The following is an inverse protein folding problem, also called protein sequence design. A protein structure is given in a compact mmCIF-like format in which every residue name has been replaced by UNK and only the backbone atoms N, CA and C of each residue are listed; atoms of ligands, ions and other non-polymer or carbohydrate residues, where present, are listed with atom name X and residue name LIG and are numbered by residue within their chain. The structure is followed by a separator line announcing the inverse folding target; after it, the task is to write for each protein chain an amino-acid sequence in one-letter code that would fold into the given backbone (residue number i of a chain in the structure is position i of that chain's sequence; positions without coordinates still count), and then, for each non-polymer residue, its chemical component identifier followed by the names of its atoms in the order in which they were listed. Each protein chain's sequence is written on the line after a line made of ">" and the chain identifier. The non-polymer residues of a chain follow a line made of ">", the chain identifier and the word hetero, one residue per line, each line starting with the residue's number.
data_IF_029570419271
#
_entry.id   IF_029570419271
#
_cell.length_a   1.000
_cell.length_b   1.000
_cell.length_c   1.000
_cell.angle_alpha   90.00
_cell.angle_beta   90.00
_cell.angle_gamma   90.00
#
_symmetry.space_group_name_H-M   'P 1'
#
loop_
_entity.id
_entity.type
_entity.pdbx_description
1 polymer ?
#
# COMPACT_ATOMS: atom_id res chain seq x y z
N UNK A 1 24.57 26.11 -1.21
CA UNK A 1 24.24 27.60 -2.23
C UNK A 1 23.12 27.59 -3.88
N UNK A 2 24.16 27.76 -4.41
CA UNK A 2 23.45 28.26 -5.74
C UNK A 2 23.18 26.96 -6.71
N UNK A 3 23.47 25.47 -5.95
CA UNK A 3 23.26 24.29 -6.65
C UNK A 3 21.81 23.99 -5.83
N UNK A 4 21.83 24.41 -4.87
CA UNK A 4 20.46 23.90 -3.80
C UNK A 4 19.26 24.57 -4.41
N UNK A 5 19.76 25.81 -5.05
CA UNK A 5 18.06 27.02 -5.16
C UNK A 5 17.60 26.32 -6.79
N UNK A 6 19.37 26.00 -7.58
CA UNK A 6 19.15 24.72 -8.97
C UNK A 6 18.19 23.54 -8.30
N UNK A 7 18.50 23.07 -7.88
CA UNK A 7 17.91 21.48 -7.58
C UNK A 7 16.04 21.66 -6.89
N UNK A 8 16.10 22.62 -5.86
CA UNK A 8 14.64 23.03 -5.32
C UNK A 8 13.50 23.71 -6.61
N UNK A 9 14.35 24.85 -7.65
CA UNK A 9 13.65 25.69 -8.68
C UNK A 9 13.24 24.07 -9.83
N UNK A 10 14.41 23.10 -10.25
CA UNK A 10 13.76 22.60 -10.86
C UNK A 10 12.65 21.15 -10.18
N UNK A 11 12.71 21.01 -9.29
CA UNK A 11 11.83 19.92 -8.15
C UNK A 11 10.30 20.83 -8.26
N UNK A 12 10.28 21.79 -8.39
CA UNK A 12 8.93 22.94 -8.00
C UNK A 12 8.39 22.94 -9.60
N UNK A 13 9.26 23.03 -10.36
CA UNK A 13 9.11 23.02 -12.01
C UNK A 13 8.07 21.87 -12.24
N UNK A 14 9.08 20.48 -12.16
CA UNK A 14 8.89 19.58 -12.09
C UNK A 14 7.12 19.31 -11.76
N UNK A 15 7.24 19.53 -10.21
CA UNK A 15 5.96 19.20 -9.40
C UNK A 15 4.71 20.00 -10.18
N UNK A 16 4.71 21.02 -10.44
CA UNK A 16 3.76 22.05 -11.29
C UNK A 16 3.45 21.69 -12.44
N UNK A 17 4.24 20.96 -12.99
CA UNK A 17 4.24 20.31 -14.36
C UNK A 17 3.01 18.99 -14.51
N UNK A 18 3.56 18.18 -13.46
CA UNK A 18 3.15 16.84 -13.12
C UNK A 18 2.27 16.56 -12.74
N UNK A 19 2.06 17.07 -11.39
CA UNK A 19 1.28 17.26 -10.20
C UNK A 19 -0.73 17.63 -11.58
N UNK A 20 -0.64 18.66 -12.25
CA UNK A 20 -1.88 18.41 -12.74
C UNK A 20 -2.43 17.45 -13.84
N UNK A 21 -1.09 17.05 -14.53
CA UNK A 21 -0.82 15.78 -15.62
C UNK A 21 -1.62 14.72 -15.26
N UNK A 22 -1.34 14.61 -13.71
CA UNK A 22 -1.61 12.99 -12.99
C UNK A 22 -2.90 13.76 -12.47
N UNK A 23 -3.60 14.57 -12.13
CA UNK A 23 -4.59 15.21 -11.62
C UNK A 23 -6.01 15.19 -12.99
N UNK A 24 -5.35 15.37 -14.20
CA UNK A 24 -6.18 15.09 -15.14
C UNK A 24 -6.19 13.35 -15.19
N UNK A 25 -5.50 12.78 -14.81
CA UNK A 25 -5.91 11.27 -15.10
C UNK A 25 -6.74 11.03 -14.06
N UNK A 26 -6.40 11.30 -12.97
CA UNK A 26 -7.07 11.11 -11.49
C UNK A 26 -8.71 11.47 -12.03
N UNK A 27 -8.87 12.32 -11.82
CA UNK A 27 -10.17 13.05 -12.75
C UNK A 27 -10.89 12.21 -13.93
N UNK A 28 -10.38 11.62 -14.76
CA UNK A 28 -10.81 10.67 -15.64
C UNK A 28 -11.23 9.72 -15.09
N UNK A 29 -10.78 9.41 -14.37
CA UNK A 29 -10.58 7.80 -13.40
C UNK A 29 -12.45 7.88 -12.44
N UNK A 30 -12.53 8.96 -11.96
CA UNK A 30 -13.08 10.02 -10.96
C UNK A 30 -14.51 9.73 -12.10
N UNK A 31 -14.70 10.33 -13.28
CA UNK A 31 -15.97 10.36 -14.15
C UNK A 31 -16.13 8.51 -15.02
N UNK A 32 -15.22 8.20 -14.70
CA UNK A 32 -15.07 6.71 -15.45
C UNK A 32 -16.34 6.14 -15.46
N UNK A 33 -16.88 5.35 -16.25
CA UNK A 33 -17.78 4.42 -16.41
C UNK A 33 -17.42 2.98 -16.54
N UNK A 34 -18.01 2.55 -15.48
CA UNK A 34 -17.12 0.69 -15.81
C UNK A 34 -17.32 0.01 -16.79
N UNK A 35 -16.13 -0.28 -17.39
CA UNK A 35 -16.20 -1.69 -18.61
C UNK A 35 -16.21 -2.75 -18.45
N UNK A 36 -16.15 -3.80 -19.62
CA UNK A 36 -16.67 -4.91 -19.66
C UNK A 36 -15.63 -5.81 -18.49
N UNK A 37 -14.63 -5.89 -18.56
CA UNK A 37 -13.50 -6.20 -17.49
C UNK A 37 -13.59 -5.58 -16.00
N UNK A 38 -14.31 -4.56 -16.04
CA UNK A 38 -14.24 -4.29 -14.66
C UNK A 38 -15.64 -4.55 -14.04
N UNK A 39 -16.78 -4.83 -14.75
CA UNK A 39 -18.02 -5.62 -14.32
C UNK A 39 -17.34 -6.99 -13.82
N UNK A 40 -16.81 -7.77 -15.18
CA UNK A 40 -16.69 -8.97 -14.87
C UNK A 40 -15.76 -9.27 -12.98
N UNK A 41 -14.96 -8.15 -12.77
CA UNK A 41 -14.14 -8.23 -11.56
C UNK A 41 -15.34 -7.83 -10.46
N UNK A 42 -16.04 -7.04 -10.62
CA UNK A 42 -17.25 -6.85 -9.89
C UNK A 42 -17.87 -7.65 -9.54
N UNK A 43 -18.41 -8.33 -10.48
CA UNK A 43 -19.35 -9.55 -10.37
C UNK A 43 -18.76 -10.82 -9.12
N UNK A 44 -17.48 -10.79 -9.20
CA UNK A 44 -16.36 -11.98 -8.84
C UNK A 44 -16.50 -11.43 -7.19
N UNK A 45 -16.26 -10.06 -7.07
CA UNK A 45 -15.88 -9.50 -5.98
C UNK A 45 -17.51 -9.39 -5.30
N UNK A 46 -18.63 -9.62 -6.09
CA UNK A 46 -20.05 -9.05 -5.50
C UNK A 46 -20.00 -7.74 -5.34
N UNK A 47 -19.56 -6.59 -6.13
CA UNK A 47 -19.50 -5.22 -5.70
C UNK A 47 -21.38 -4.54 -6.66
N UNK A 48 -21.88 -3.91 -6.38
CA UNK A 48 -22.68 -3.26 -7.11
C UNK A 48 -22.16 -2.22 -7.72
N UNK A 49 -21.98 -1.56 -9.02
CA UNK A 49 -21.31 0.16 -9.06
C UNK A 49 -22.44 0.65 -9.14
N UNK A 50 -23.78 0.85 -9.29
CA UNK A 50 -24.98 1.29 -8.61
C UNK A 50 -25.26 2.02 -7.56
N UNK A 51 -24.63 0.95 -6.81
CA UNK A 51 -24.89 1.26 -5.16
C UNK A 51 -24.07 2.34 -4.47
N UNK A 52 -24.51 3.35 -4.29
CA UNK A 52 -23.84 4.72 -3.70
C UNK A 52 -23.74 3.89 -2.36
N UNK A 53 -23.02 4.56 -1.46
CA UNK A 53 -22.90 4.03 0.01
C UNK A 53 -22.74 5.34 0.60
N UNK A 54 -23.34 5.36 1.97
CA UNK A 54 -23.77 6.68 2.54
C UNK A 54 -22.24 6.70 3.52
N UNK A 55 -21.66 7.98 4.16
CA UNK A 55 -20.72 8.17 4.82
C UNK A 55 -20.38 7.38 6.17
N UNK A 56 -21.36 6.28 6.53
CA UNK A 56 -20.96 5.54 7.56
C UNK A 56 -20.48 3.82 6.91
N UNK A 57 -21.20 3.89 6.05
CA UNK A 57 -21.11 3.09 4.91
C UNK A 57 -19.54 2.67 4.31
N UNK A 58 -18.78 3.58 4.07
CA UNK A 58 -17.52 4.26 3.72
C UNK A 58 -16.72 3.94 4.43
N UNK A 59 -17.14 4.71 6.01
CA UNK A 59 -15.86 4.63 6.92
C UNK A 59 -16.17 3.41 7.58
N UNK A 60 -17.01 1.98 7.71
CA UNK A 60 -16.97 1.41 8.34
C UNK A 60 -16.38 -0.02 7.03
N UNK A 61 -16.43 0.49 6.07
CA UNK A 61 -15.82 -0.36 4.78
C UNK A 61 -14.40 -0.20 4.51
N UNK A 62 -13.74 1.38 5.12
CA UNK A 62 -12.64 1.57 5.22
C UNK A 62 -11.66 0.60 6.44
N UNK A 63 -12.46 0.65 7.56
CA UNK A 63 -11.94 0.27 9.01
C UNK A 63 -11.81 -1.17 9.21
N UNK A 64 -12.97 -1.63 8.37
CA UNK A 64 -12.81 -3.39 7.80
C UNK A 64 -11.47 -3.60 7.11
N UNK A 65 -11.57 -2.69 5.93
CA UNK A 65 -10.71 -3.24 4.86
C UNK A 65 -8.81 -3.09 5.50
N UNK A 66 -8.78 -1.87 6.37
CA UNK A 66 -7.72 -2.01 6.82
C UNK A 66 -7.18 -2.83 7.85
N UNK A 67 -8.78 -3.42 8.84
CA UNK A 67 -8.37 -4.21 10.02
C UNK A 67 -7.91 -5.65 9.66
N UNK A 68 -8.35 -6.42 8.78
CA UNK A 68 -7.69 -7.58 7.51
C UNK A 68 -6.88 -6.68 6.93
N UNK A 69 -6.02 -5.81 6.48
CA UNK A 69 -4.55 -5.95 6.05
C UNK A 69 -4.03 -5.67 7.24
N UNK A 70 -4.20 -5.05 8.33
CA UNK A 70 -3.35 -4.73 9.58
C UNK A 70 -3.39 -6.57 9.79
N UNK A 71 -4.20 -7.23 9.59
CA UNK A 71 -4.03 -8.58 10.69
C UNK A 71 -3.16 -9.89 9.69
N UNK A 72 -3.55 -9.56 8.43
CA UNK A 72 -3.30 -10.51 7.10
C UNK A 72 -1.34 -9.50 7.23
N UNK A 73 -1.21 -8.76 7.56
CA UNK A 73 0.42 -8.17 7.41
C UNK A 73 0.69 -8.99 9.09
N UNK A 74 0.20 -8.52 10.01
CA UNK A 74 0.87 -9.17 11.09
C UNK A 74 1.22 -10.53 11.32
N UNK A 75 0.28 -11.34 10.83
CA UNK A 75 0.21 -13.09 10.54
C UNK A 75 1.33 -13.24 9.60
N UNK A 76 1.91 -12.56 8.60
CA UNK A 76 2.77 -12.72 7.85
C UNK A 76 4.61 -12.29 8.21
N UNK A 77 4.53 -11.51 9.07
CA UNK A 77 5.64 -11.23 9.59
C UNK A 77 6.15 -11.86 11.24
N UNK A 78 4.49 -12.04 11.71
CA UNK A 78 4.93 -12.92 13.19
C UNK A 78 5.42 -14.22 12.51
N UNK A 79 4.35 -15.00 11.68
CA UNK A 79 4.88 -16.15 10.82
C UNK A 79 6.04 -16.31 9.76
N UNK A 80 6.62 -15.39 9.34
CA UNK A 80 7.53 -15.09 8.67
C UNK A 80 8.68 -16.45 8.11
N UNK A 81 8.54 -17.23 9.12
CA UNK A 81 9.70 -18.71 9.33
C UNK A 81 8.80 -19.87 8.88
N UNK A 82 7.42 -19.78 9.17
CA UNK A 82 6.77 -21.20 8.30
C UNK A 82 6.29 -20.67 7.09
N UNK A 83 6.46 -19.52 6.26
CA UNK A 83 6.10 -19.27 4.71
C UNK A 83 7.13 -20.04 4.28
N UNK A 84 6.93 -20.44 2.92
CA UNK A 84 7.44 -21.26 1.87
C UNK A 84 8.25 -19.96 0.94
N UNK A 85 8.42 -18.89 1.16
CA UNK A 85 8.81 -17.68 0.41
C UNK A 85 10.03 -17.33 1.47
N UNK A 86 11.07 -18.06 2.20
CA UNK A 86 12.11 -17.70 3.18
C UNK A 86 13.06 -18.10 2.84
N UNK A 87 14.23 -18.40 2.31
CA UNK A 87 15.19 -18.80 1.57
C UNK A 87 15.70 -18.31 2.61
N UNK A 88 16.67 -17.16 3.04
CA UNK A 88 17.05 -16.82 4.47
C UNK A 88 16.97 -17.17 5.51
N UNK A 89 15.93 -18.24 5.56
CA UNK A 89 15.25 -18.73 6.77
C UNK A 89 15.75 -17.58 8.29
N UNK A 90 14.97 -16.64 8.02
CA UNK A 90 14.47 -15.67 8.82
C UNK A 90 13.61 -15.84 10.09
N UNK A 91 13.61 -15.84 10.87
CA UNK A 91 12.61 -16.16 12.11
C UNK A 91 11.71 -14.94 12.13
N UNK A 92 10.14 -15.61 12.09
CA UNK A 92 9.13 -14.28 12.38
C UNK A 92 9.66 -13.49 13.59
N UNK A 93 9.23 -12.24 13.21
CA UNK A 93 9.46 -10.96 13.71
C UNK A 93 9.06 -11.04 15.60
N UNK A 94 9.40 -10.73 16.10
CA UNK A 94 8.93 -10.69 17.47
C UNK A 94 7.79 -9.95 17.88
N UNK A 95 6.33 -10.33 18.29
CA UNK A 95 5.00 -9.46 18.34
C UNK A 95 5.19 -8.09 18.92
N UNK A 96 5.70 -7.72 19.37
CA UNK A 96 5.81 -5.98 19.48
C UNK A 96 6.09 -5.71 17.94
N UNK A 97 7.45 -5.77 17.62
CA UNK A 97 8.00 -5.25 16.59
C UNK A 97 6.81 -5.93 15.13
N UNK A 98 6.56 -7.09 14.96
CA UNK A 98 5.37 -7.49 13.78
C UNK A 98 4.07 -6.38 14.00
N UNK A 99 3.91 -6.38 15.41
CA UNK A 99 2.46 -5.15 15.82
C UNK A 99 2.99 -4.00 15.11
N UNK A 100 3.71 -3.18 15.80
CA UNK A 100 4.30 -1.85 15.37
C UNK A 100 4.61 -1.85 14.20
N UNK A 101 4.83 -2.38 13.18
CA UNK A 101 5.40 -2.71 12.08
C UNK A 101 4.25 -2.65 10.81
N UNK A 102 2.73 -4.15 11.39
CA UNK A 102 1.62 -4.15 10.59
C UNK A 102 0.89 -2.94 10.59
N UNK A 103 1.01 -2.15 12.14
CA UNK A 103 0.28 -0.65 12.12
C UNK A 103 0.96 -0.16 11.70
N UNK A 104 2.15 0.49 11.45
CA UNK A 104 3.24 1.13 10.83
C UNK A 104 2.76 1.64 9.33
N UNK A 105 2.49 0.27 8.55
CA UNK A 105 1.93 0.43 6.64
C UNK A 105 0.98 0.34 6.92
N UNK A 106 -0.04 -0.16 7.76
CA UNK A 106 -1.45 -0.15 7.84
C UNK A 106 -2.02 1.37 7.75
N UNK A 107 -1.22 2.10 8.87
CA UNK A 107 -1.97 3.56 8.94
C UNK A 107 -0.94 4.46 7.96
N UNK A 108 -0.47 3.80 7.17
CA UNK A 108 0.36 4.95 5.83
C UNK A 108 2.15 5.79 6.52
N UNK A 109 2.28 5.13 7.84
CA UNK A 109 3.28 5.76 8.01
C UNK A 109 4.43 5.40 7.46
N UNK A 110 4.29 4.24 7.51
CA UNK A 110 5.94 3.78 7.20
C UNK A 110 7.13 3.87 8.31
N UNK A 111 6.95 4.21 9.70
CA UNK A 111 7.69 3.50 10.65
C UNK A 111 8.62 2.36 10.30
N UNK A 112 9.99 2.45 10.04
CA UNK A 112 10.89 1.42 10.43
C UNK A 112 11.83 1.11 11.87
N UNK A 113 11.28 0.46 12.72
CA UNK A 113 11.50 0.09 14.12
C UNK A 113 13.00 -1.17 13.71
N UNK A 114 13.31 -1.36 12.68
CA UNK A 114 13.90 -2.94 12.19
C UNK A 114 15.04 -2.52 11.25
N UNK A 115 16.00 -3.60 11.12
CA UNK A 115 16.82 -2.88 10.13
C UNK A 115 16.52 -3.84 8.67
N UNK A 116 16.20 -3.36 7.80
CA UNK A 116 15.38 -3.92 6.75
C UNK A 116 16.63 -5.24 5.92
N UNK A 117 17.70 -5.44 6.29
CA UNK A 117 18.78 -5.68 5.49
C UNK A 117 18.99 -7.68 6.24
N UNK A 118 18.34 -7.11 7.74
CA UNK A 118 18.89 -8.56 8.19
C UNK A 118 17.52 -8.81 9.32
N UNK A 119 16.29 -8.25 8.82
CA UNK A 119 15.23 -8.43 9.81
C UNK A 119 13.51 -8.45 9.07
N UNK A 120 13.66 -8.64 7.44
CA UNK A 120 12.71 -9.02 6.89
C UNK A 120 12.84 -10.08 5.61
N UNK A 121 12.69 -11.25 5.43
CA UNK A 121 12.59 -11.91 4.40
C UNK A 121 12.35 -11.22 3.24
N UNK A 122 13.51 -10.99 2.24
CA UNK A 122 13.14 -10.88 0.41
C UNK A 122 12.32 -11.54 -0.04
N UNK A 123 11.13 -11.22 -0.48
CA UNK A 123 10.46 -11.73 -1.55
C UNK A 123 11.28 -11.67 -2.70
N UNK A 124 10.83 -12.82 -3.74
CA UNK A 124 12.40 -13.41 -3.92
C UNK A 124 13.47 -12.29 -4.71
N UNK A 125 14.32 -12.08 -4.41
CA UNK A 125 15.88 -11.66 -5.10
C UNK A 125 16.02 -12.28 -6.43
N UNK A 126 15.31 -11.83 -7.11
CA UNK A 126 15.55 -12.11 -8.57
C UNK A 126 16.97 -11.35 -8.88
N UNK A 127 18.36 -12.20 -8.45
CA UNK A 127 19.30 -11.30 -9.14
C UNK A 127 20.37 -12.48 -9.47
N UNK A 128 19.91 -12.88 -10.84
CA UNK A 128 21.55 -13.30 -11.34
C UNK A 128 22.27 -12.18 -11.64
#
# INVERSE_FOLDING_TARGET
>A
MVTEWIQLLIFLFALLIFSPLFGLGLYKVYLYKTSGFEKFLYKICGIDPNRNMDWKEYALSLLVFNFFGFLLLFLILFFQNYLPLNPENFPGLVWDLAFNTAVSFTTNTNWQAYSGESTLSFFPKWQD
#
